data_IF_714321838351
#
_entry.id   IF_714321838351
#
_cell.length_a   1.000
_cell.length_b   1.000
_cell.length_c   1.000
_cell.angle_alpha   90.00
_cell.angle_beta   90.00
_cell.angle_gamma   90.00
#
_symmetry.space_group_name_H-M   'P 1'
#
loop_
_entity.id
_entity.type
_entity.pdbx_description
1 polymer ?
#
# COMPACT_ATOMS: atom_id res chain seq x y z
N UNK A 1 -4.84 -18.32 -2.66
CA UNK A 1 -5.05 -17.43 -3.44
C UNK A 1 -6.02 -16.31 -3.86
N UNK A 2 -6.40 -15.37 -2.78
CA UNK A 2 -7.19 -13.94 -2.85
C UNK A 2 -6.89 -12.93 -3.86
N UNK A 3 -7.83 -13.14 -4.40
CA UNK A 3 -7.39 -11.80 -5.87
C UNK A 3 -8.70 -10.69 -5.80
N UNK A 4 -8.45 -9.61 -5.45
CA UNK A 4 -9.10 -8.23 -5.27
C UNK A 4 -8.99 -7.66 -6.38
N UNK A 5 -10.27 -7.69 -7.35
CA UNK A 5 -10.70 -6.47 -8.58
C UNK A 5 -10.97 -4.86 -7.58
N UNK A 6 -10.43 -4.18 -7.89
CA UNK A 6 -10.50 -2.99 -7.61
C UNK A 6 -10.42 -1.50 -8.62
N UNK A 7 -11.36 -0.59 -8.70
CA UNK A 7 -10.73 0.68 -9.90
C UNK A 7 -9.74 1.07 -9.44
N UNK A 8 -8.93 1.68 -10.51
CA UNK A 8 -8.06 2.80 -10.01
C UNK A 8 -8.32 3.73 -8.86
N UNK A 9 -8.97 3.93 -8.64
CA UNK A 9 -9.42 4.86 -7.68
C UNK A 9 -9.45 4.24 -6.01
N UNK A 10 -10.42 3.10 -6.22
CA UNK A 10 -10.31 2.61 -5.09
C UNK A 10 -9.12 1.85 -4.51
N UNK A 11 -7.88 1.21 -5.71
CA UNK A 11 -6.70 1.01 -5.35
C UNK A 11 -5.76 1.79 -4.98
N UNK A 12 -5.89 3.35 -5.04
CA UNK A 12 -5.11 4.37 -4.52
C UNK A 12 -5.27 4.95 -3.27
N UNK A 13 -7.45 4.83 -3.08
CA UNK A 13 -7.32 4.78 -1.80
C UNK A 13 -7.07 3.54 -0.82
N UNK A 14 -7.12 2.59 -0.98
CA UNK A 14 -6.77 1.61 -0.42
C UNK A 14 -5.04 2.21 0.21
N UNK A 15 -4.60 2.18 -0.71
CA UNK A 15 -2.97 2.15 -0.97
C UNK A 15 -2.88 3.95 0.11
N UNK A 16 -3.61 4.82 0.31
CA UNK A 16 -3.87 5.45 0.76
C UNK A 16 -4.18 5.76 2.53
N UNK A 17 -5.26 4.14 2.42
CA UNK A 17 -5.56 4.23 4.03
C UNK A 17 -4.51 2.89 4.72
N UNK A 18 -3.66 2.46 3.76
CA UNK A 18 -2.38 1.44 4.24
C UNK A 18 -1.52 2.47 4.62
N UNK A 19 -1.37 3.18 3.81
CA UNK A 19 -0.08 4.58 4.31
C UNK A 19 -0.32 5.30 5.60
N UNK A 20 -1.66 5.60 5.34
CA UNK A 20 -1.88 6.03 6.93
C UNK A 20 -2.05 5.74 8.11
N UNK A 21 -2.83 4.31 8.11
CA UNK A 21 -2.42 3.40 9.11
C UNK A 21 -1.11 3.45 9.34
N UNK A 22 -0.37 3.01 8.63
CA UNK A 22 1.24 2.97 8.58
C UNK A 22 2.07 4.00 9.54
N UNK A 23 1.90 4.80 8.78
CA UNK A 23 1.75 6.54 9.38
C UNK A 23 1.71 6.31 10.92
N UNK A 24 0.61 6.23 11.03
CA UNK A 24 -0.28 6.30 12.20
C UNK A 24 0.41 5.67 13.33
N UNK A 25 0.58 4.38 13.23
CA UNK A 25 1.00 3.64 13.84
C UNK A 25 2.90 3.41 14.33
N UNK A 26 3.33 3.99 13.49
CA UNK A 26 4.68 5.18 13.47
C UNK A 26 4.55 5.90 14.27
N UNK A 27 3.73 6.45 14.09
CA UNK A 27 3.67 7.82 15.27
C UNK A 27 2.60 8.12 16.78
N UNK A 28 2.38 6.15 17.10
CA UNK A 28 1.91 6.09 18.03
C UNK A 28 3.23 5.79 19.45
N UNK A 29 3.02 6.64 20.65
CA UNK A 29 4.01 6.67 21.28
C UNK A 29 4.22 5.60 21.88
N UNK A 30 4.05 4.56 21.86
CA UNK A 30 4.40 3.00 22.20
C UNK A 30 5.18 2.46 20.67
N UNK A 31 4.82 2.76 20.01
CA UNK A 31 5.90 1.85 18.93
C UNK A 31 7.39 2.26 18.74
N UNK A 32 8.42 1.52 18.61
CA UNK A 32 9.65 1.80 18.62
C UNK A 32 9.31 2.02 16.85
N UNK A 33 9.49 3.25 16.30
CA UNK A 33 10.33 3.43 15.11
C UNK A 33 11.16 2.31 14.92
N UNK A 34 10.45 1.81 13.73
CA UNK A 34 11.91 0.64 12.91
C UNK A 34 12.34 1.17 11.66
N UNK A 35 13.38 1.11 11.46
CA UNK A 35 14.21 1.36 9.91
C UNK A 35 12.99 0.57 9.08
N UNK A 36 12.24 -0.67 9.49
CA UNK A 36 11.59 -1.70 8.48
C UNK A 36 10.22 -0.89 8.29
N UNK A 37 9.80 0.34 9.35
CA UNK A 37 8.65 1.08 9.39
C UNK A 37 8.85 2.28 8.23
N UNK A 38 9.85 2.38 8.37
CA UNK A 38 10.25 3.37 7.06
C UNK A 38 10.11 3.11 5.79
N UNK A 39 11.04 1.89 5.36
CA UNK A 39 10.93 1.17 4.32
C UNK A 39 9.39 0.87 3.78
N UNK A 40 8.79 0.35 4.36
CA UNK A 40 7.40 0.33 4.61
C UNK A 40 6.31 1.14 3.73
N UNK A 41 6.94 2.25 4.45
CA UNK A 41 5.98 3.83 4.27
C UNK A 41 6.72 4.05 2.70
N UNK A 42 8.04 3.97 2.24
CA UNK A 42 8.63 4.49 1.22
C UNK A 42 8.45 3.60 -0.28
N UNK A 43 8.06 2.22 0.67
CA UNK A 43 7.22 0.94 -0.84
C UNK A 43 6.18 1.29 -0.94
N UNK A 44 5.10 1.90 -0.18
CA UNK A 44 3.77 2.10 -0.53
C UNK A 44 3.44 3.32 -1.20
N UNK A 45 4.60 4.33 -0.70
CA UNK A 45 4.50 5.50 -2.08
C UNK A 45 5.08 5.64 -3.26
N UNK A 46 6.19 4.37 -3.38
CA UNK A 46 6.71 4.14 -4.94
C UNK A 46 5.54 3.59 -5.49
N UNK A 47 4.77 2.58 -4.85
CA UNK A 47 3.86 1.81 -5.26
C UNK A 47 2.42 2.88 -5.49
N UNK A 48 1.69 3.38 -5.02
CA UNK A 48 0.99 5.13 -5.12
C UNK A 48 1.29 5.55 -6.48
N UNK A 49 2.63 5.88 -6.56
CA UNK A 49 3.25 6.65 -8.05
C UNK A 49 2.85 6.05 -9.18
N UNK A 50 3.79 4.94 -8.63
CA UNK A 50 3.34 3.56 -10.08
C UNK A 50 2.36 2.84 -10.31
N UNK A 51 0.82 3.09 -9.59
CA UNK A 51 -0.48 2.81 -10.03
C UNK A 51 -1.04 3.97 -10.63
N UNK A 52 -0.66 5.62 -9.56
CA UNK A 52 -0.71 6.89 -10.70
C UNK A 52 -0.25 6.81 -12.04
N UNK A 53 0.95 6.28 -12.10
CA UNK A 53 1.59 6.61 -13.58
C UNK A 53 1.11 5.45 -14.59
N UNK A 54 0.36 4.52 -14.21
CA UNK A 54 -0.30 3.67 -15.57
C UNK A 54 0.79 2.68 -15.35
N UNK A 55 1.62 2.36 -14.39
CA UNK A 55 2.84 1.45 -14.73
C UNK A 55 3.00 0.23 -13.81
N UNK A 56 2.16 0.29 -12.74
CA UNK A 56 1.27 -1.45 -12.17
C UNK A 56 0.24 -1.30 -12.36
N UNK A 57 -0.53 -2.23 -13.00
CA UNK A 57 -1.95 -2.52 -13.19
C UNK A 57 -2.24 -3.71 -11.92
N UNK A 58 -0.92 -4.38 -11.25
CA UNK A 58 -1.02 -5.44 -10.41
C UNK A 58 -0.15 -5.60 -9.25
N UNK A 59 -0.39 -5.63 -8.44
CA UNK A 59 0.45 -5.60 -7.03
C UNK A 59 0.18 -6.47 -5.37
N UNK A 60 0.95 -6.58 -4.54
CA UNK A 60 0.21 -7.11 -3.84
C UNK A 60 0.92 -6.38 -2.24
N UNK A 61 -0.38 -6.08 -1.30
CA UNK A 61 -0.16 -5.95 -0.42
C UNK A 61 0.27 -6.82 0.75
N UNK A 62 1.61 -7.38 1.44
CA UNK A 62 2.13 -8.26 2.26
C UNK A 62 2.07 -9.50 1.47
N UNK A 63 3.48 -10.15 1.77
CA UNK A 63 3.28 -11.89 0.54
C UNK A 63 2.34 -12.62 1.19
N UNK A 64 1.57 -12.77 2.45
CA UNK A 64 0.35 -13.59 2.30
C UNK A 64 -0.85 -12.73 1.84
N UNK A 65 -0.88 -11.84 1.64
CA UNK A 65 -2.07 -11.13 1.85
C UNK A 65 -2.79 -10.78 0.26
N UNK A 66 -3.82 -10.52 -0.74
CA UNK A 66 -4.39 -10.61 -1.74
C UNK A 66 -3.48 -9.99 -2.75
N UNK A 67 -3.75 -10.39 -4.04
CA UNK A 67 -3.32 -10.18 -4.97
C UNK A 67 -4.40 -8.63 -5.69
N UNK A 68 -4.15 -7.41 -5.58
CA UNK A 68 -4.93 -6.53 -6.16
C UNK A 68 -4.54 -6.19 -7.47
N UNK A 69 -5.62 -6.31 -8.28
CA UNK A 69 -5.74 -6.52 -9.07
C UNK A 69 -6.62 -4.70 -9.90
N UNK A 70 -5.84 -3.94 -10.23
CA UNK A 70 -6.15 -2.59 -10.56
C UNK A 70 -6.88 -3.16 -12.10
N UNK A 71 -8.05 -2.54 -12.15
CA UNK A 71 -9.05 -2.57 -13.62
C UNK A 71 -9.20 -0.90 -13.14
N UNK A 72 -9.23 -0.46 -15.09
CA UNK A 72 -9.76 0.63 -15.23
C UNK A 72 -10.73 1.14 -15.71
#
# INVERSE_FOLDING_TARGET
>A
MDRIFMTRTEALEFLLKAHQTAVDKIGHPSHKQTPADHAAIEALDRLLLDVRARRVDQFQINASAAQIIVTD
#
